data_IF_333771560871
#
_entry.id   IF_333771560871
#
_cell.length_a   1.000
_cell.length_b   1.000
_cell.length_c   1.000
_cell.angle_alpha   90.00
_cell.angle_beta   90.00
_cell.angle_gamma   90.00
#
_symmetry.space_group_name_H-M   'P 1'
#
loop_
_entity.id
_entity.type
_entity.pdbx_description
1 polymer ?
#
# COMPACT_ATOMS: atom_id res chain seq x y z
N UNK A 1 16.56 19.96 -8.40
CA UNK A 1 17.11 19.47 -8.14
C UNK A 1 17.08 17.55 -9.01
N UNK A 2 15.23 17.40 -9.19
CA UNK A 2 14.77 16.14 -9.45
C UNK A 2 14.22 16.93 -11.02
N UNK A 3 15.42 17.36 -11.81
CA UNK A 3 14.86 17.36 -12.94
C UNK A 3 14.55 16.23 -13.65
N UNK A 4 14.10 16.59 -15.38
CA UNK A 4 14.04 15.40 -16.26
C UNK A 4 14.76 14.43 -16.48
N UNK A 5 16.06 14.93 -16.25
CA UNK A 5 17.32 14.19 -16.48
C UNK A 5 17.09 13.03 -15.40
N UNK A 6 17.24 13.42 -14.29
CA UNK A 6 17.06 13.10 -12.82
C UNK A 6 16.35 12.15 -12.86
N UNK A 7 15.08 11.62 -13.52
CA UNK A 7 14.02 11.13 -13.33
C UNK A 7 14.28 10.23 -14.54
N UNK A 8 15.18 10.26 -15.59
CA UNK A 8 15.09 9.40 -16.72
C UNK A 8 16.28 8.38 -16.22
N UNK A 9 17.05 8.94 -15.49
CA UNK A 9 18.15 7.76 -14.77
C UNK A 9 17.90 7.16 -13.27
N UNK A 10 16.65 7.59 -12.90
CA UNK A 10 15.54 6.52 -11.94
C UNK A 10 14.69 5.47 -12.75
N UNK A 11 14.05 6.22 -13.99
CA UNK A 11 13.75 5.09 -14.85
C UNK A 11 14.36 4.21 -15.49
N UNK A 12 15.70 4.06 -15.83
CA UNK A 12 16.47 3.56 -16.76
C UNK A 12 16.96 2.43 -15.56
N UNK A 13 16.96 2.62 -14.23
CA UNK A 13 17.28 2.05 -13.27
C UNK A 13 16.18 1.09 -12.52
N UNK A 14 15.45 1.75 -12.16
CA UNK A 14 13.92 0.62 -11.87
C UNK A 14 13.21 -0.16 -12.53
N UNK A 15 13.58 0.32 -14.27
CA UNK A 15 12.39 0.02 -15.17
C UNK A 15 12.29 -1.80 -14.71
N UNK A 16 12.99 -2.26 -14.99
CA UNK A 16 12.77 -3.98 -14.51
C UNK A 16 12.72 -4.53 -13.24
N UNK A 17 13.12 -4.14 -12.37
CA UNK A 17 12.93 -4.60 -11.10
C UNK A 17 11.20 -4.02 -10.59
N UNK A 18 10.70 -2.69 -10.94
CA UNK A 18 8.94 -2.47 -10.78
C UNK A 18 8.40 -3.40 -11.90
N UNK A 19 8.79 -3.44 -13.03
CA UNK A 19 8.03 -4.68 -13.82
C UNK A 19 8.04 -5.89 -13.47
N UNK A 20 8.89 -6.14 -12.97
CA UNK A 20 8.63 -7.82 -11.97
C UNK A 20 8.01 -7.56 -11.41
N UNK A 21 8.48 -6.93 -10.22
CA UNK A 21 7.35 -6.45 -8.89
C UNK A 21 6.18 -6.69 -9.38
N UNK A 22 5.61 -5.97 -10.53
CA UNK A 22 4.38 -5.66 -10.87
C UNK A 22 3.53 -6.97 -11.52
N UNK A 23 4.53 -7.41 -12.51
CA UNK A 23 4.03 -8.70 -13.20
C UNK A 23 3.75 -9.73 -11.82
N UNK A 24 4.92 -10.15 -10.91
CA UNK A 24 4.21 -11.26 -9.85
C UNK A 24 2.93 -10.66 -8.84
N UNK A 25 3.18 -9.59 -8.62
CA UNK A 25 1.50 -9.00 -8.09
C UNK A 25 0.76 -8.83 -8.74
N UNK A 26 0.46 -9.46 -9.78
CA UNK A 26 -0.69 -9.52 -10.79
C UNK A 26 -1.28 -10.68 -10.90
N UNK A 27 -0.23 -11.68 -11.18
CA UNK A 27 0.00 -13.23 -10.96
C UNK A 27 -0.59 -13.86 -9.76
N UNK A 28 -0.01 -13.57 -8.91
CA UNK A 28 -0.50 -13.63 -7.38
C UNK A 28 -1.14 -13.06 -6.75
N UNK A 29 -2.50 -13.01 -6.90
CA UNK A 29 -3.29 -12.25 -6.52
C UNK A 29 -3.26 -12.10 -4.68
N UNK A 30 -2.23 -11.35 -3.35
CA UNK A 30 -2.01 -12.00 -2.58
C UNK A 30 -3.15 -11.19 -1.52
N UNK A 31 -4.11 -10.43 -2.14
CA UNK A 31 -4.69 -8.99 -1.63
C UNK A 31 -6.20 -9.60 -2.20
N UNK A 32 -6.84 -10.23 -2.16
CA UNK A 32 -8.20 -10.86 -3.02
C UNK A 32 -9.20 -9.68 -2.48
N UNK A 33 -9.58 -8.15 -3.47
CA UNK A 33 -10.15 -7.50 -3.24
C UNK A 33 -11.22 -7.71 -3.34
N UNK A 34 -12.20 -7.61 -2.17
CA UNK A 34 -13.63 -7.73 -1.78
C UNK A 34 -14.11 -8.64 -2.46
N UNK A 35 -13.39 -10.01 -2.46
CA UNK A 35 -14.21 -11.63 -2.58
C UNK A 35 -14.74 -11.77 -0.85
N UNK A 36 -14.68 -10.68 -0.09
CA UNK A 36 -15.86 -10.80 1.16
C UNK A 36 -16.88 -9.59 0.64
N UNK A 37 -17.81 -10.05 0.58
CA UNK A 37 -18.90 -8.97 0.36
C UNK A 37 -20.31 -9.02 1.69
N UNK A 38 -20.97 -7.75 2.26
CA UNK A 38 -21.97 -7.84 2.76
C UNK A 38 -23.20 -6.85 1.93
N UNK A 39 -24.01 -7.37 1.80
CA UNK A 39 -25.37 -6.31 1.22
C UNK A 39 -25.92 -6.15 2.46
N UNK A 40 -26.46 -4.91 2.44
CA UNK A 40 -27.06 -4.80 2.89
C UNK A 40 -28.70 -3.88 3.17
N UNK A 41 -30.01 -4.63 3.65
CA UNK A 41 -30.97 -4.37 2.44
C UNK A 41 -31.75 -3.08 3.10
N UNK A 42 -32.79 -2.79 2.52
CA UNK A 42 -33.77 -1.82 3.24
C UNK A 42 -34.45 -2.10 4.57
N UNK A 43 -34.89 -3.79 4.81
CA UNK A 43 -35.20 -4.35 5.96
C UNK A 43 -34.41 -4.37 7.04
N UNK A 44 -33.27 -3.95 6.71
CA UNK A 44 -31.82 -4.39 7.91
C UNK A 44 -31.48 -5.97 7.63
N UNK A 45 -31.75 -6.40 7.17
CA UNK A 45 -31.15 -7.80 6.72
C UNK A 45 -30.35 -7.93 5.67
N UNK A 46 -29.54 -8.94 5.81
CA UNK A 46 -27.89 -8.64 5.52
C UNK A 46 -27.67 -10.36 4.65
N UNK A 47 -27.05 -9.87 3.57
CA UNK A 47 -26.89 -10.93 2.91
C UNK A 47 -25.00 -11.10 2.83
N UNK A 48 -24.04 -11.94 3.12
CA UNK A 48 -23.05 -12.01 2.88
C UNK A 48 -22.33 -13.08 1.82
N UNK A 49 -21.49 -12.88 1.34
CA UNK A 49 -21.06 -13.28 0.13
C UNK A 49 -19.55 -13.24 0.17
N UNK A 50 -19.10 -14.73 -0.04
CA UNK A 50 -17.42 -15.08 0.57
C UNK A 50 -17.73 -15.64 -0.76
N UNK A 51 -17.01 -15.42 -1.66
CA UNK A 51 -16.09 -15.80 -2.80
C UNK A 51 -14.88 -16.85 -2.81
N UNK A 52 -15.21 -18.30 -2.59
CA UNK A 52 -14.15 -18.83 -2.49
C UNK A 52 -13.44 -19.64 -3.62
N UNK A 53 -12.61 -19.52 -4.40
CA UNK A 53 -11.59 -19.89 -5.61
C UNK A 53 -10.95 -21.17 -5.19
N UNK A 54 -11.06 -22.28 -5.43
CA UNK A 54 -10.06 -23.65 -5.44
C UNK A 54 -10.10 -24.18 -6.88
N UNK A 55 -8.70 -23.92 -7.09
CA UNK A 55 -7.90 -24.76 -8.04
C UNK A 55 -7.53 -26.21 -7.63
N UNK A 56 -7.64 -27.16 -8.47
CA UNK A 56 -7.03 -28.46 -8.33
C UNK A 56 -5.33 -28.56 -8.11
N UNK A 57 -4.47 -27.56 -8.95
CA UNK A 57 -3.44 -27.44 -8.92
C UNK A 57 -2.97 -26.05 -8.05
N UNK A 58 -3.72 -25.68 -6.86
CA UNK A 58 -3.36 -24.52 -6.32
C UNK A 58 -2.42 -24.64 -5.92
N UNK A 59 -2.23 -25.90 -4.89
CA UNK A 59 -1.20 -26.36 -3.78
C UNK A 59 0.11 -26.35 -4.49
N UNK A 60 0.13 -26.68 -6.11
CA UNK A 60 1.61 -26.60 -6.45
C UNK A 60 1.58 -25.55 -7.01
N UNK A 61 1.50 -24.39 -7.52
CA UNK A 61 1.40 -23.19 -7.86
C UNK A 61 1.79 -22.37 -6.49
N UNK A 62 0.95 -22.51 -5.42
CA UNK A 62 1.48 -22.02 -3.68
C UNK A 62 3.27 -22.19 -3.78
N UNK A 63 3.19 -23.05 -3.69
CA UNK A 63 4.74 -23.55 -3.82
C UNK A 63 5.79 -23.17 -4.78
N UNK A 64 5.14 -22.62 -6.17
CA UNK A 64 6.26 -22.14 -6.62
C UNK A 64 6.22 -20.61 -6.43
N UNK A 65 5.05 -20.28 -6.18
CA UNK A 65 5.09 -18.71 -5.63
C UNK A 65 6.12 -18.40 -4.33
N UNK A 66 6.02 -19.69 -3.38
CA UNK A 66 6.83 -19.79 -2.25
C UNK A 66 8.49 -20.04 -2.41
N UNK A 67 8.67 -20.37 -3.63
CA UNK A 67 9.94 -20.77 -4.10
C UNK A 67 10.57 -19.10 -4.49
N UNK A 68 9.36 -18.17 -5.23
CA UNK A 68 9.97 -16.80 -5.22
C UNK A 68 9.79 -15.84 -4.21
N UNK A 69 9.68 -16.08 -2.96
CA UNK A 69 9.72 -15.44 -2.33
C UNK A 69 10.90 -14.49 -1.31
N UNK A 70 11.97 -15.37 -1.72
CA UNK A 70 13.58 -14.71 -1.80
C UNK A 70 13.82 -13.15 -2.70
N UNK A 71 12.93 -14.00 -3.96
CA UNK A 71 13.39 -13.17 -5.05
C UNK A 71 12.50 -11.57 -4.86
N UNK A 72 11.41 -12.55 -4.43
CA UNK A 72 10.33 -11.16 -4.27
C UNK A 72 11.09 -10.15 -3.37
N UNK A 73 11.46 -10.71 -2.04
CA UNK A 73 11.85 -9.63 -1.24
C UNK A 73 13.46 -8.85 -1.70
N UNK A 74 14.39 -9.45 -2.38
CA UNK A 74 15.16 -9.02 -3.01
C UNK A 74 15.31 -8.07 -3.84
N UNK A 75 14.42 -8.37 -4.69
CA UNK A 75 13.66 -7.30 -6.03
C UNK A 75 13.25 -6.09 -5.39
N UNK A 76 12.26 -6.20 -4.34
CA UNK A 76 11.59 -5.31 -3.40
C UNK A 76 12.62 -4.03 -2.82
N UNK A 77 13.86 -5.07 -2.52
CA UNK A 77 14.89 -4.08 -1.23
C UNK A 77 15.82 -3.52 -2.63
N UNK A 78 15.67 -3.73 -3.52
CA UNK A 78 16.79 -3.35 -4.76
C UNK A 78 16.69 -2.44 -5.36
N UNK A 79 14.84 -2.33 -5.52
CA UNK A 79 14.22 -1.03 -5.73
C UNK A 79 14.18 0.23 -5.08
N UNK A 80 14.11 -0.33 -3.63
CA UNK A 80 14.60 0.53 -2.38
C UNK A 80 15.46 1.27 -2.66
N UNK A 81 16.88 0.17 -2.81
CA UNK A 81 17.92 1.03 -2.74
C UNK A 81 18.48 1.62 -4.11
N UNK A 82 18.13 1.53 -5.31
CA UNK A 82 17.92 2.22 -6.65
C UNK A 82 17.22 3.67 -5.90
N UNK A 83 16.53 3.59 -5.38
CA UNK A 83 15.73 4.82 -4.78
C UNK A 83 16.36 6.09 -4.24
N UNK A 84 17.25 5.14 -3.28
CA UNK A 84 17.99 5.70 -2.05
C UNK A 84 19.24 6.38 -2.70
N UNK A 85 19.99 5.38 -3.71
CA UNK A 85 21.43 5.67 -4.33
C UNK A 85 21.05 6.85 -5.14
N UNK A 86 19.61 6.81 -5.62
CA UNK A 86 19.42 8.03 -7.07
C UNK A 86 19.12 9.48 -6.21
N UNK A 87 18.57 9.47 -4.67
CA UNK A 87 19.17 10.69 -3.99
C UNK A 87 20.27 10.99 -3.62
N UNK A 88 20.75 10.57 -3.13
CA UNK A 88 22.24 10.56 -3.19
C UNK A 88 23.26 10.86 -4.58
N UNK A 89 22.61 10.22 -5.93
CA UNK A 89 23.19 10.76 -7.02
C UNK A 89 22.91 12.23 -7.21
N UNK A 90 21.20 12.84 -7.09
CA UNK A 90 21.35 14.16 -6.95
C UNK A 90 22.14 15.17 -5.86
N UNK A 91 22.74 14.46 -5.03
CA UNK A 91 23.14 14.71 -4.21
C UNK A 91 24.85 15.21 -4.14
N UNK A 92 25.27 14.35 -4.92
CA UNK A 92 26.70 14.23 -5.86
C UNK A 92 26.77 15.14 -6.59
N UNK A 93 25.62 15.26 -7.60
CA UNK A 93 25.21 16.40 -9.15
C UNK A 93 25.36 17.73 -8.09
N UNK A 94 25.56 17.78 -7.15
CA UNK A 94 25.05 19.49 -6.92
C UNK A 94 26.69 19.79 -5.70
N UNK A 95 27.38 18.64 -5.80
CA UNK A 95 28.87 18.86 -4.60
C UNK A 95 28.32 19.27 -3.13
N UNK A 96 27.41 18.69 -2.91
CA UNK A 96 26.63 18.41 -1.45
C UNK A 96 27.29 17.58 -0.72
N UNK A 97 27.68 15.77 -1.87
CA UNK A 97 28.47 15.01 -0.86
C UNK A 97 29.58 14.81 -2.19
N UNK A 98 30.91 13.77 -1.98
CA UNK A 98 31.58 13.54 -2.91
C UNK A 98 31.64 11.72 -2.90
N UNK A 99 30.95 11.84 -4.09
CA UNK A 99 30.72 10.49 -4.72
C UNK A 99 29.67 9.94 -3.93
N UNK A 100 29.00 8.83 -4.50
CA UNK A 100 27.90 8.16 -4.09
C UNK A 100 28.25 6.57 -3.23
N UNK A 101 28.20 6.40 -2.38
CA UNK A 101 28.75 5.12 -1.87
C UNK A 101 28.28 3.75 -2.36
N UNK A 102 29.57 2.86 -2.42
CA UNK A 102 28.82 1.54 -2.88
C UNK A 102 28.41 0.94 -2.12
N UNK A 103 28.88 0.19 -0.73
CA UNK A 103 27.95 -0.49 0.02
C UNK A 103 26.24 -0.11 0.86
N UNK A 104 25.95 -0.25 0.85
CA UNK A 104 24.60 -0.16 1.85
C UNK A 104 24.36 0.63 2.79
N UNK A 105 25.08 0.06 3.53
CA UNK A 105 25.36 0.30 4.94
C UNK A 105 26.32 2.23 5.01
N UNK A 106 27.11 2.36 3.73
CA UNK A 106 27.71 3.78 3.65
C UNK A 106 26.61 4.70 3.09
N UNK A 107 25.66 3.87 2.55
CA UNK A 107 24.42 4.57 1.84
C UNK A 107 23.67 5.66 2.74
N UNK A 108 23.13 4.59 3.74
CA UNK A 108 22.62 4.78 4.87
C UNK A 108 23.24 5.50 5.87
N UNK A 109 24.34 5.06 6.31
CA UNK A 109 25.27 6.49 6.88
C UNK A 109 24.81 7.76 6.20
N UNK A 110 25.29 8.02 5.20
CA UNK A 110 24.97 9.41 3.93
C UNK A 110 23.76 9.89 4.04
N UNK A 111 23.09 9.63 4.26
CA UNK A 111 21.48 9.70 4.12
C UNK A 111 21.05 10.57 5.40
N UNK A 112 21.47 9.83 6.44
CA UNK A 112 20.96 10.14 7.99
C UNK A 112 22.00 11.25 8.35
N UNK A 113 23.69 11.58 7.87
CA UNK A 113 24.48 12.35 8.25
C UNK A 113 23.67 13.69 7.37
N UNK A 114 22.93 13.66 6.04
CA UNK A 114 22.48 14.64 5.28
C UNK A 114 21.24 14.88 6.02
N UNK A 115 20.62 14.01 6.58
CA UNK A 115 19.29 14.76 7.51
C UNK A 115 19.74 15.54 8.84
N UNK A 116 20.98 14.41 9.24
CA UNK A 116 21.02 15.50 10.57
C UNK A 116 21.59 16.77 10.34
N UNK A 117 22.22 17.41 9.43
CA UNK A 117 22.81 18.45 8.89
C UNK A 117 22.27 19.36 8.42
N UNK A 118 20.43 18.86 8.19
CA UNK A 118 19.52 19.72 7.17
C UNK A 118 19.90 20.01 5.85
N UNK A 119 21.01 19.41 5.64
CA UNK A 119 21.15 19.27 3.79
C UNK A 119 21.05 17.69 3.00
N UNK A 120 19.46 16.93 3.18
CA UNK A 120 19.29 16.43 2.78
C UNK A 120 17.83 16.64 2.22
N UNK A 121 18.19 16.93 0.55
CA UNK A 121 16.73 17.52 -0.12
C UNK A 121 16.12 15.96 -1.08
N UNK A 122 14.80 15.64 -0.63
CA UNK A 122 13.79 15.32 -0.52
C UNK A 122 13.60 15.79 -1.94
N UNK A 123 13.20 14.29 -2.91
CA UNK A 123 12.17 14.62 -4.31
C UNK A 123 10.37 14.90 -3.42
N UNK A 124 9.56 15.79 -4.67
CA UNK A 124 8.34 16.19 -4.09
C UNK A 124 8.14 15.32 -3.43
N UNK A 125 7.37 13.93 -3.87
CA UNK A 125 6.47 13.08 -3.02
C UNK A 125 7.37 12.85 -1.68
N UNK A 126 8.73 13.35 -0.95
CA UNK A 126 9.22 12.60 0.38
C UNK A 126 9.30 14.04 0.70
N UNK A 127 9.28 15.23 0.20
CA UNK A 127 9.40 16.54 1.17
C UNK A 127 8.23 16.45 1.39
N UNK A 128 6.66 16.35 0.70
CA UNK A 128 5.72 17.06 0.82
C UNK A 128 4.84 15.95 1.61
N UNK A 129 5.56 14.45 1.83
CA UNK A 129 5.23 13.42 2.90
C UNK A 129 6.33 12.77 3.29
N UNK A 130 6.79 13.57 4.22
CA UNK A 130 8.41 13.20 5.03
C UNK A 130 8.02 12.04 5.81
N UNK A 131 6.56 11.21 6.25
CA UNK A 131 6.61 10.58 7.25
C UNK A 131 6.15 9.30 6.44
N UNK A 132 6.26 9.18 4.87
CA UNK A 132 6.44 8.34 3.91
C UNK A 132 7.99 7.90 3.57
N UNK A 133 8.51 8.95 3.80
CA UNK A 133 9.59 8.79 3.19
C UNK A 133 10.73 8.22 4.53
N UNK A 134 10.32 8.88 5.71
CA UNK A 134 10.97 7.99 6.97
C UNK A 134 10.74 6.40 7.01
N UNK A 135 9.51 6.07 6.59
CA UNK A 135 9.27 4.73 6.92
C UNK A 135 9.57 4.06 5.77
N UNK A 136 10.02 4.13 4.63
CA UNK A 136 10.21 3.73 3.19
C UNK A 136 12.06 3.56 3.54
N UNK A 137 12.64 4.62 4.33
CA UNK A 137 14.00 5.08 4.59
C UNK A 137 14.33 3.96 5.38
N UNK A 138 13.58 3.97 6.80
CA UNK A 138 13.40 3.05 7.63
C UNK A 138 13.57 0.88 7.10
N UNK A 139 12.88 1.07 6.36
CA UNK A 139 12.54 -0.56 6.05
C UNK A 139 13.78 -0.51 5.00
N UNK A 140 14.73 -0.22 4.34
CA UNK A 140 15.71 0.18 3.53
C UNK A 140 16.99 -0.03 4.81
N UNK A 141 16.89 0.66 5.87
CA UNK A 141 17.68 0.60 6.84
C UNK A 141 18.00 -0.85 7.64
N UNK A 142 16.66 -1.16 7.84
CA UNK A 142 16.49 -2.13 9.01
C UNK A 142 16.52 -3.44 8.25
N UNK A 143 16.24 -3.68 6.83
CA UNK A 143 16.14 -5.12 6.48
C UNK A 143 17.33 -5.21 5.41
N UNK A 144 18.39 -4.42 5.82
CA UNK A 144 20.07 -4.33 4.46
C UNK A 144 20.79 -5.79 5.27
N UNK A 145 20.54 -5.90 6.10
CA UNK A 145 21.35 -7.06 7.26
C UNK A 145 20.13 -8.34 6.72
N UNK A 146 18.93 -8.82 6.42
CA UNK A 146 18.49 -9.71 5.94
C UNK A 146 18.63 -9.85 4.72
N UNK A 147 18.56 -8.84 3.83
CA UNK A 147 19.31 -8.87 2.91
C UNK A 147 20.14 -9.61 2.55
N UNK A 148 21.22 -9.29 3.54
CA UNK A 148 22.55 -9.67 2.50
C UNK A 148 22.99 -11.21 3.64
N UNK A 149 22.30 -11.81 4.28
CA UNK A 149 21.70 -12.73 4.53
C UNK A 149 21.41 -14.00 3.05
N UNK A 150 19.95 -13.53 2.72
CA UNK A 150 19.80 -14.10 1.72
C UNK A 150 20.68 -14.18 0.49
N UNK A 151 21.19 -13.40 -0.03
CA UNK A 151 22.51 -13.23 -1.58
C UNK A 151 23.57 -13.53 -1.27
N UNK A 152 24.11 -13.88 0.32
CA UNK A 152 25.34 -13.98 0.50
C UNK A 152 25.58 -15.06 1.76
N UNK A 153 24.27 -15.54 2.37
CA UNK A 153 24.47 -16.57 3.64
C UNK A 153 23.26 -17.55 2.67
N UNK A 154 22.46 -17.29 2.20
CA UNK A 154 21.37 -18.89 1.85
C UNK A 154 21.22 -19.35 2.98
N UNK A 155 20.64 -18.88 3.83
CA UNK A 155 20.33 -18.62 5.24
C UNK A 155 19.23 -18.40 5.53
N UNK A 156 18.07 -18.71 4.80
CA UNK A 156 17.23 -18.54 4.68
C UNK A 156 16.04 -19.80 4.82
N UNK A 157 14.93 -19.51 5.39
CA UNK A 157 13.51 -21.04 5.38
C UNK A 157 12.70 -20.53 4.56
N UNK A 158 11.85 -21.66 3.69
CA UNK A 158 10.62 -21.30 3.19
C UNK A 158 9.90 -22.48 3.86
N UNK A 159 8.63 -21.97 4.34
CA UNK A 159 7.91 -23.24 4.71
C UNK A 159 6.50 -22.79 4.33
N UNK A 160 5.53 -22.12 4.71
CA UNK A 160 4.39 -20.96 4.53
C UNK A 160 4.90 -19.94 4.49
N UNK A 161 5.97 -19.03 5.42
CA UNK A 161 6.09 -17.88 5.12
C UNK A 161 7.92 -18.08 4.88
N UNK A 162 8.50 -16.73 4.66
CA UNK A 162 9.78 -16.61 4.64
C UNK A 162 10.38 -15.89 5.51
N UNK A 163 11.12 -16.70 5.95
CA UNK A 163 12.12 -16.74 7.49
C UNK A 163 13.44 -16.05 7.10
N UNK A 164 13.88 -15.14 7.93
CA UNK A 164 15.32 -14.79 7.44
C UNK A 164 15.88 -14.75 8.69
N UNK A 165 17.09 -14.84 9.09
CA UNK A 165 17.41 -14.66 10.54
C UNK A 165 18.64 -14.07 10.12
N UNK A 166 18.59 -12.66 10.82
CA UNK A 166 20.98 -12.07 10.45
C UNK A 166 21.62 -12.27 11.44
N UNK A 167 22.47 -11.82 11.19
CA UNK A 167 23.96 -12.08 11.75
C UNK A 167 23.79 -11.46 12.87
N UNK A 168 23.00 -10.69 13.84
CA UNK A 168 22.66 -10.60 14.65
C UNK A 168 21.96 -11.50 15.63
N UNK A 169 21.32 -12.47 15.12
CA UNK A 169 19.85 -13.06 16.01
C UNK A 169 18.78 -12.40 15.59
N UNK A 170 18.37 -11.19 14.87
CA UNK A 170 17.27 -10.80 14.52
C UNK A 170 16.69 -12.11 13.85
N UNK A 171 15.26 -12.52 13.37
CA UNK A 171 14.39 -13.03 12.53
C UNK A 171 13.23 -11.95 12.17
N UNK A 172 13.17 -11.81 10.90
CA UNK A 172 11.85 -11.65 10.23
C UNK A 172 11.23 -12.72 9.73
N UNK A 173 9.83 -13.08 9.65
CA UNK A 173 9.16 -13.75 9.20
C UNK A 173 8.21 -13.18 8.06
N UNK A 174 8.11 -13.29 6.78
CA UNK A 174 7.12 -12.62 5.82
C UNK A 174 6.48 -13.85 5.33
N UNK A 175 4.87 -13.48 5.83
CA UNK A 175 4.09 -14.23 5.09
C UNK A 175 3.76 -13.35 3.64
N UNK A 176 3.08 -14.33 2.38
CA UNK A 176 2.64 -13.71 1.53
C UNK A 176 2.18 -12.34 1.49
N UNK A 177 1.50 -11.79 2.24
CA UNK A 177 0.84 -10.95 2.13
C UNK A 177 1.58 -9.61 2.39
N UNK A 178 2.61 -9.76 4.01
CA UNK A 178 3.79 -8.80 3.78
C UNK A 178 5.03 -8.82 2.80
N UNK A 179 5.31 -10.38 2.35
CA UNK A 179 6.18 -9.92 1.12
C UNK A 179 5.69 -9.15 -0.25
N UNK A 180 4.39 -9.23 -0.82
CA UNK A 180 4.17 -8.53 -1.56
C UNK A 180 3.39 -7.31 -0.67
N UNK A 181 3.23 -6.97 0.09
CA UNK A 181 3.17 -5.38 0.61
C UNK A 181 4.17 -4.60 0.70
N UNK A 182 5.58 -5.03 0.73
CA UNK A 182 6.76 -4.88 0.94
C UNK A 182 7.38 -4.55 -0.83
N UNK A 183 6.51 -5.49 -1.82
CA UNK A 183 7.13 -5.30 -3.49
C UNK A 183 6.25 -4.37 -3.64
N UNK A 184 4.57 -4.02 -3.12
CA UNK A 184 3.72 -3.13 -3.27
C UNK A 184 4.54 -1.36 -3.11
N UNK A 185 4.93 -1.14 -1.93
CA UNK A 185 5.91 -0.28 -1.34
C UNK A 185 6.70 0.51 -2.44
N UNK A 186 7.88 -0.74 -2.71
CA UNK A 186 9.02 -0.23 -3.18
C UNK A 186 8.18 -0.14 -4.74
N UNK A 187 7.06 -0.66 -5.91
CA UNK A 187 6.97 -0.40 -6.95
C UNK A 187 6.06 0.94 -6.78
N UNK A 188 5.18 1.41 -5.90
CA UNK A 188 4.62 2.64 -5.73
C UNK A 188 5.77 3.87 -5.99
N UNK A 189 6.42 3.54 -4.56
CA UNK A 189 7.15 4.87 -4.33
C UNK A 189 8.01 4.88 -5.47
N UNK A 190 8.44 3.96 -6.38
CA UNK A 190 9.16 4.09 -7.52
C UNK A 190 8.64 4.85 -8.67
N UNK A 191 7.12 4.39 -9.23
CA UNK A 191 6.69 4.97 -10.22
C UNK A 191 5.53 6.65 -9.44
N UNK A 192 5.92 6.29 -8.33
CA UNK A 192 5.58 8.07 -7.77
C UNK A 192 6.32 9.19 -7.56
N UNK A 193 8.00 8.35 -7.57
CA UNK A 193 8.86 9.11 -7.69
C UNK A 193 9.54 9.26 -9.56
N UNK A 194 9.30 8.67 -10.14
CA UNK A 194 9.08 8.78 -11.30
C UNK A 194 8.25 9.79 -12.20
N UNK A 195 6.77 10.24 -11.65
CA UNK A 195 5.38 10.67 -11.87
C UNK A 195 5.88 12.04 -11.53
N UNK A 196 6.51 12.28 -10.32
CA UNK A 196 6.67 13.31 -9.44
C UNK A 196 5.55 13.66 -8.82
N UNK A 197 4.38 12.98 -8.62
CA UNK A 197 3.01 12.94 -7.87
C UNK A 197 2.83 11.66 -7.32
N UNK A 198 2.06 11.95 -6.12
CA UNK A 198 1.46 10.62 -4.91
C UNK A 198 -0.37 11.46 -5.13
N UNK A 199 -0.87 10.56 -5.55
CA UNK A 199 -2.38 11.00 -5.74
C UNK A 199 -3.31 10.60 -4.70
N UNK A 200 -4.30 11.10 -4.12
CA UNK A 200 -4.89 10.89 -2.85
C UNK A 200 -5.36 8.72 -2.90
N UNK A 201 -5.42 8.51 -3.82
CA UNK A 201 -5.70 6.89 -3.47
C UNK A 201 -4.59 6.33 -3.58
N UNK A 202 -3.17 6.34 -4.15
CA UNK A 202 -2.16 5.55 -4.29
C UNK A 202 -1.60 6.04 -3.03
N UNK A 203 -1.39 7.23 -2.78
CA UNK A 203 -1.07 7.37 -1.06
C UNK A 203 -1.69 6.57 0.13
N UNK A 204 -3.06 6.65 -0.02
CA UNK A 204 -3.31 6.00 0.88
C UNK A 204 -3.54 4.52 0.64
N UNK A 205 -3.80 3.92 -0.49
CA UNK A 205 -2.98 2.53 -0.50
C UNK A 205 -1.49 2.21 0.12
N UNK A 206 -0.28 3.51 -0.38
CA UNK A 206 0.69 3.19 0.06
C UNK A 206 1.00 3.31 1.52
N UNK A 207 0.01 4.04 2.54
CA UNK A 207 0.15 4.20 3.61
C UNK A 207 -0.63 2.61 4.56
N UNK A 208 -1.77 1.74 3.56
CA UNK A 208 -1.95 0.43 4.17
C UNK A 208 -0.60 -0.31 3.86
N UNK A 209 -0.26 -0.38 2.65
CA UNK A 209 0.90 -1.21 2.67
C UNK A 209 1.97 -0.80 3.51
N UNK A 210 2.34 0.35 4.05
CA UNK A 210 3.38 0.48 5.13
C UNK A 210 2.85 -0.05 6.38
N UNK A 211 1.69 0.16 6.79
CA UNK A 211 1.27 -0.14 7.89
C UNK A 211 0.89 -1.75 7.91
N UNK A 212 1.03 -2.19 6.99
CA UNK A 212 1.24 -4.12 7.24
C UNK A 212 2.72 -4.20 7.04
N UNK A 213 3.36 -3.51 7.26
CA UNK A 213 5.32 -3.75 7.52
C UNK A 213 5.77 -2.68 8.76
N UNK A 214 4.90 -2.58 9.65
CA UNK A 214 5.10 -2.07 10.85
C UNK A 214 6.01 -2.61 11.83
N UNK A 215 5.75 -3.93 11.84
CA UNK A 215 6.99 -4.79 12.08
C UNK A 215 7.93 -4.94 12.03
N UNK A 216 8.24 -4.86 10.43
CA UNK A 216 9.81 -4.39 9.83
C UNK A 216 10.49 -2.79 10.22
N UNK A 217 9.50 -1.61 9.96
CA UNK A 217 10.20 -0.12 10.39
C UNK A 217 9.86 0.18 11.49
N UNK A 218 9.20 -0.39 12.05
CA UNK A 218 9.18 -0.04 13.86
C UNK A 218 8.47 1.47 13.97
N UNK A 219 7.89 2.34 12.96
CA UNK A 219 7.10 3.55 12.91
C UNK A 219 5.56 3.47 13.23
N UNK A 220 4.86 4.00 14.10
CA UNK A 220 3.58 4.04 13.92
C UNK A 220 2.64 3.82 12.75
N UNK A 221 1.63 3.24 12.95
CA UNK A 221 0.81 3.29 12.09
C UNK A 221 -0.21 4.63 11.45
N UNK A 222 -0.67 4.49 10.22
CA UNK A 222 -1.29 5.56 9.73
C UNK A 222 -2.73 5.48 10.27
N UNK A 223 -3.29 3.69 9.98
CA UNK A 223 -4.52 3.25 10.70
C UNK A 223 -5.64 3.71 9.40
N UNK A 224 -4.97 3.62 8.07
CA UNK A 224 -5.74 3.71 7.15
C UNK A 224 -6.43 2.16 6.90
N UNK A 225 -7.85 2.61 6.42
CA UNK A 225 -8.68 1.23 6.11
C UNK A 225 -7.87 0.54 4.66
N UNK A 226 -7.53 -0.84 4.72
CA UNK A 226 -6.82 -1.62 3.81
C UNK A 226 -7.38 -1.32 2.15
N UNK A 227 -6.99 -1.20 1.42
CA UNK A 227 -7.34 -1.53 -0.19
C UNK A 227 -7.99 -2.73 -0.48
N UNK A 228 -7.40 -3.70 0.30
CA UNK A 228 -8.42 -5.37 0.06
C UNK A 228 -9.24 -5.77 1.32
N UNK A 229 -10.19 -4.44 2.00
CA UNK A 229 -10.89 -4.75 3.38
C UNK A 229 -11.96 -5.75 2.30
N UNK A 230 -12.94 -5.71 3.42
CA UNK A 230 -14.32 -6.61 2.76
C UNK A 230 -15.56 -5.25 2.36
N UNK A 231 -16.05 -5.28 1.62
CA UNK A 231 -17.12 -4.55 0.59
C UNK A 231 -18.73 -4.43 1.41
N UNK A 232 -18.86 -3.17 2.16
CA UNK A 232 -20.34 -3.07 2.64
C UNK A 232 -20.79 -2.38 1.80
N UNK A 233 -22.12 -3.07 0.76
CA UNK A 233 -22.90 -2.89 -0.21
C UNK A 233 -24.44 -2.16 0.70
N UNK A 234 -24.70 -0.64 0.39
CA UNK A 234 -25.96 -0.36 0.80
C UNK A 234 -26.69 0.25 -0.44
N UNK A 235 -27.68 -0.10 -0.85
CA UNK A 235 -28.47 0.71 -1.56
C UNK A 235 -29.64 1.79 -1.14
N UNK A 236 -29.32 3.09 -1.84
CA UNK A 236 -30.38 3.99 -1.18
C UNK A 236 -30.91 4.95 -1.67
N UNK A 237 -32.36 4.77 -1.44
CA UNK A 237 -33.18 5.90 -2.42
C UNK A 237 -33.02 7.33 -2.27
N UNK A 238 -32.94 8.36 -3.03
CA UNK A 238 -32.68 9.34 -3.27
C UNK A 238 -33.81 10.43 -2.28
N UNK A 239 -33.31 11.28 -1.04
CA UNK A 239 -34.27 11.92 -0.70
C UNK A 239 -34.72 13.28 -1.23
N UNK A 240 -33.84 13.84 -2.39
CA UNK A 240 -34.20 14.99 -3.12
C UNK A 240 -33.61 14.84 -4.84
N UNK A 241 -33.47 15.09 -5.74
CA UNK A 241 -33.23 15.21 -7.00
C UNK A 241 -32.54 16.19 -7.84
N UNK A 242 -32.12 17.48 -6.63
CA UNK A 242 -31.71 18.53 -7.83
C UNK A 242 -31.31 19.62 -6.33
N UNK A 243 -30.21 18.85 -5.93
CA UNK A 243 -29.34 17.96 -6.33
C UNK A 243 -29.66 16.88 -5.58
N UNK A 244 -28.79 15.39 -5.96
CA UNK A 244 -29.35 14.40 -5.34
C UNK A 244 -28.85 14.22 -3.57
N UNK A 245 -29.46 13.52 -2.79
CA UNK A 245 -29.29 13.53 -1.59
C UNK A 245 -29.53 12.33 -1.17
N UNK A 246 -28.58 11.53 -0.70
CA UNK A 246 -28.89 10.27 -0.03
C UNK A 246 -28.64 10.51 1.75
N UNK A 247 -29.26 9.45 2.47
CA UNK A 247 -28.87 9.52 3.94
C UNK A 247 -28.48 8.32 4.54
N UNK A 248 -27.40 8.26 4.91
CA UNK A 248 -26.97 6.37 5.36
C UNK A 248 -26.76 6.50 6.75
N UNK A 249 -27.91 5.80 7.25
CA UNK A 249 -27.69 5.30 8.78
C UNK A 249 -26.12 4.62 8.90
N UNK A 250 -25.35 5.16 10.02
CA UNK A 250 -23.92 4.23 10.28
C UNK A 250 -24.11 3.71 11.24
N UNK A 251 -25.19 3.23 12.10
CA UNK A 251 -25.46 2.32 13.09
C UNK A 251 -25.23 0.78 11.88
N UNK A 252 -26.46 0.94 11.20
CA UNK A 252 -26.54 -0.26 10.23
C UNK A 252 -25.32 -0.61 9.65
N UNK A 253 -24.61 0.31 9.40
CA UNK A 253 -22.84 -0.72 8.70
C UNK A 253 -21.86 -0.91 9.67
N UNK A 254 -21.90 -0.09 10.90
CA UNK A 254 -21.30 -0.67 11.73
C UNK A 254 -21.66 -2.15 12.32
N UNK A 255 -22.45 -2.50 12.88
CA UNK A 255 -23.86 -3.79 12.70
C UNK A 255 -23.06 -4.54 11.99
N UNK A 256 -23.76 -4.16 10.90
CA UNK A 256 -23.07 -5.28 9.43
C UNK A 256 -21.35 -5.51 9.59
N UNK A 257 -20.87 -4.42 9.86
CA UNK A 257 -19.57 -4.94 9.89
C UNK A 257 -18.88 -6.19 11.07
N UNK A 258 -19.83 -5.75 11.93
CA UNK A 258 -19.31 -7.34 13.12
C UNK A 258 -19.40 -8.35 12.24
N UNK A 259 -19.67 -8.74 11.27
CA UNK A 259 -19.61 -10.15 9.92
C UNK A 259 -18.28 -10.60 10.17
N UNK A 260 -17.40 -9.39 9.90
CA UNK A 260 -15.67 -9.65 9.72
C UNK A 260 -15.24 -9.45 10.92
N UNK A 261 -14.87 -10.18 11.77
CA UNK A 261 -14.40 -9.87 12.80
C UNK A 261 -12.73 -9.63 12.93
N UNK A 262 -12.30 -10.19 12.04
CA UNK A 262 -10.82 -10.69 11.27
C UNK A 262 -10.39 -9.00 10.82
N UNK A 263 -11.23 -8.59 10.08
CA UNK A 263 -11.03 -7.31 9.20
C UNK A 263 -10.40 -6.10 9.87
N UNK A 264 -9.40 -5.26 9.21
CA UNK A 264 -9.00 -4.29 9.78
C UNK A 264 -9.52 -2.74 9.73
N UNK A 265 -10.63 -3.18 8.51
CA UNK A 265 -11.86 -2.07 8.48
C UNK A 265 -12.77 -2.89 7.14
N UNK A 266 -13.37 -1.74 6.30
CA UNK A 266 -14.41 -1.98 5.32
C UNK A 266 -14.52 -1.16 4.37
N UNK A 267 -14.27 -0.94 3.02
CA UNK A 267 -15.31 -0.08 2.27
C UNK A 267 -16.91 -0.07 1.94
N UNK A 268 -17.93 1.12 2.78
CA UNK A 268 -19.00 1.28 2.36
C UNK A 268 -19.13 1.68 0.98
N UNK A 269 -19.44 0.90 -0.05
CA UNK A 269 -20.20 1.25 -1.33
C UNK A 269 -21.97 1.53 -1.10
N UNK A 270 -21.95 2.66 -1.68
CA UNK A 270 -23.51 3.46 -1.47
C UNK A 270 -24.04 3.74 -2.96
N UNK A 271 -24.52 2.83 -3.21
CA UNK A 271 -25.30 2.86 -4.53
C UNK A 271 -27.15 3.81 -4.16
N UNK A 272 -26.57 4.93 -4.80
CA UNK A 272 -27.57 5.61 -4.84
C UNK A 272 -28.80 5.86 -6.04
N UNK A 273 -30.03 5.28 -6.02
CA UNK A 273 -31.01 5.27 -6.21
C UNK A 273 -32.18 6.59 -7.08
N UNK A 274 -32.88 6.74 -7.80
CA UNK A 274 -34.09 7.25 -8.05
C UNK A 274 -34.89 6.73 -8.85
N UNK A 275 -35.78 7.15 -8.63
CA UNK A 275 -37.00 5.67 -9.11
C UNK A 275 -36.97 4.35 -9.71
N UNK A 276 -35.77 3.59 -8.83
CA UNK A 276 -35.25 2.54 -9.23
C UNK A 276 -34.25 2.45 -10.52
N UNK A 277 -33.42 3.30 -10.82
CA UNK A 277 -32.63 3.58 -11.39
C UNK A 277 -31.26 4.83 -10.73
N UNK A 278 -29.72 3.76 -10.86
CA UNK A 278 -28.82 4.31 -10.47
C UNK A 278 -28.24 5.33 -10.25
N UNK A 279 -28.20 6.71 -10.00
CA UNK A 279 -27.51 8.06 -10.45
C UNK A 279 -26.69 8.50 -9.47
N UNK A 280 -26.16 7.91 -8.71
CA UNK A 280 -24.44 8.03 -8.44
C UNK A 280 -23.87 7.03 -7.05
N UNK A 281 -22.69 6.76 -7.11
CA UNK A 281 -22.36 5.61 -6.48
C UNK A 281 -21.11 6.09 -5.75
N UNK A 282 -20.53 5.48 -4.39
CA UNK A 282 -19.84 6.51 -3.18
C UNK A 282 -19.55 5.11 -3.28
N UNK A 283 -17.76 5.03 -3.00
CA UNK A 283 -16.74 4.29 -2.08
C UNK A 283 -15.71 5.14 -0.87
N UNK A 284 -16.43 4.88 0.22
CA UNK A 284 -15.87 5.50 1.37
C UNK A 284 -15.96 4.51 2.68
N UNK A 285 -13.58 4.61 2.84
CA UNK A 285 -13.54 3.95 3.76
C UNK A 285 -13.75 4.21 4.98
N UNK A 286 -13.63 2.89 5.66
CA UNK A 286 -14.36 3.14 7.10
C UNK A 286 -13.71 3.87 8.22
N UNK A 287 -11.94 4.20 8.19
CA UNK A 287 -11.74 5.44 8.51
C UNK A 287 -12.18 7.21 8.49
N UNK A 288 -12.78 7.09 7.27
CA UNK A 288 -13.86 8.38 6.26
C UNK A 288 -14.88 8.78 6.92
N UNK A 289 -15.42 7.64 7.69
CA UNK A 289 -16.91 7.29 8.40
C UNK A 289 -16.63 7.73 10.14
N UNK A 290 -17.69 8.72 10.41
CA UNK A 290 -18.29 9.07 11.87
C UNK A 290 -18.57 7.47 12.41
N UNK A 291 -18.25 7.55 14.11
CA UNK A 291 -18.53 6.13 14.54
C UNK A 291 -19.98 5.83 14.81
N UNK A 292 -20.90 7.35 14.55
CA UNK A 292 -22.56 7.03 14.86
C UNK A 292 -23.00 8.17 13.91
N UNK A 293 -24.63 7.53 13.68
CA UNK A 293 -25.60 8.96 13.14
C UNK A 293 -25.37 8.71 12.11
N UNK A 294 -25.79 9.77 11.19
CA UNK A 294 -26.32 9.60 9.46
C UNK A 294 -25.31 10.35 8.97
N UNK A 295 -24.93 10.23 7.65
CA UNK A 295 -24.20 10.69 6.88
C UNK A 295 -24.93 11.11 5.50
N UNK A 296 -25.01 12.47 5.29
CA UNK A 296 -26.00 12.85 4.08
C UNK A 296 -24.48 13.06 2.79
N UNK A 297 -25.22 12.49 1.84
CA UNK A 297 -24.14 12.32 0.59
C UNK A 297 -24.72 12.86 -0.75
N UNK A 298 -24.22 13.74 -0.96
CA UNK A 298 -25.41 14.55 -2.71
C UNK A 298 -24.23 14.76 -3.84
N UNK A 299 -24.30 14.51 -4.56
CA UNK A 299 -23.71 14.96 -6.12
C UNK A 299 -22.93 16.44 -6.23
N UNK A 300 -23.95 17.10 -5.27
CA UNK A 300 -23.08 18.70 -5.42
C UNK A 300 -22.11 18.98 -4.48
N UNK A 301 -22.19 17.88 -3.72
CA UNK A 301 -20.76 17.77 -2.16
C UNK A 301 -19.43 18.01 -2.66
N UNK A 302 -18.35 18.74 -2.48
CA UNK A 302 -17.35 18.94 -1.87
C UNK A 302 -16.98 17.77 -0.92
N UNK A 303 -17.65 17.87 -0.03
CA UNK A 303 -17.05 16.65 1.36
C UNK A 303 -16.98 15.16 0.79
N UNK A 304 -17.78 14.61 -0.29
CA UNK A 304 -17.40 13.28 -0.28
C UNK A 304 -16.96 13.64 -1.54
N UNK A 305 -17.11 13.94 -2.76
CA UNK A 305 -16.83 14.14 -4.00
C UNK A 305 -15.44 13.44 -4.51
N UNK A 306 -14.31 13.15 -3.44
CA UNK A 306 -13.35 12.79 -3.55
C UNK A 306 -13.44 11.01 -3.68
N UNK A 307 -14.61 10.97 -2.84
CA UNK A 307 -15.19 9.03 -2.90
C UNK A 307 -16.09 8.69 -3.78
N UNK A 308 -16.63 9.41 -4.35
CA UNK A 308 -17.42 9.20 -5.68
C UNK A 308 -17.06 8.69 -7.27
N UNK A 309 -17.52 7.49 -7.24
CA UNK A 309 -16.67 6.78 -8.64
C UNK A 309 -17.34 7.05 -10.21
N UNK A 310 -18.58 7.38 -9.95
CA UNK A 310 -19.36 7.93 -11.00
C UNK A 310 -20.24 9.35 -11.16
#
# INVERSE_FOLDING_TARGET
MYGTNAVQRLEEKLDYETWILSFLSEEIEPFPSGDARAEINEDGSKHIAVAAKTSISQARVDKIVQRMYPLVFTASYKALDMQMEWILEEHDSQGIINGVPWRFSDKIDKLEDLEKNNNLQLPSIYDQEKSIYDRVFALFRDLNDHRNTIIHGEDFEISDELEITDRNGTTFQFDTEELFAFAKVASITGDSLKSGSLNPHTKRELQAFLDYLDFAHGEPTYGCTPPWSPILEKEVEAESEDPYTFEVDIEDIWDAFKAFPDAKGFYLNVVGTSGGEDVAEYRIPSDALPDQGVISLSTDSKSWSEWREV
#
